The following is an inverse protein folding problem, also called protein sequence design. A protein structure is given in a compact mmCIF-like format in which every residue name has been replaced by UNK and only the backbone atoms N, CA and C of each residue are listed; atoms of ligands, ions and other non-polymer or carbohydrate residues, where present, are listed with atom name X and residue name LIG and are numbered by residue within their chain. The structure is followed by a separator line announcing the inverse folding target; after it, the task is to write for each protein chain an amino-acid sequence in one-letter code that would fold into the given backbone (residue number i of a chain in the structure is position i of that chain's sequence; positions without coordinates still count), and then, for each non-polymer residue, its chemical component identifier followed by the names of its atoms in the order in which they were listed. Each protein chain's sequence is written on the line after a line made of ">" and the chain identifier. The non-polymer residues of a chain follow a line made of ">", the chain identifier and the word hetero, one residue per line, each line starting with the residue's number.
data_IF_091651328489
#
_entry.id   IF_091651328489
#
_cell.length_a   1.000
_cell.length_b   1.000
_cell.length_c   1.000
_cell.angle_alpha   90.00
_cell.angle_beta   90.00
_cell.angle_gamma   90.00
#
_symmetry.space_group_name_H-M   'P 1'
#
loop_
_entity.id
_entity.type
_entity.pdbx_description
1 polymer ?
#
# COMPACT_ATOMS: atom_id res chain seq x y z
N UNK A 1 -14.28 15.32 -20.23
CA UNK A 1 -13.54 14.61 -18.89
C UNK A 1 -12.39 13.59 -18.95
N UNK A 2 -11.56 14.15 -17.67
CA UNK A 2 -10.04 13.27 -17.83
C UNK A 2 -10.08 12.02 -17.53
N UNK A 3 -9.37 11.12 -18.17
CA UNK A 3 -9.08 9.67 -17.86
C UNK A 3 -8.38 9.07 -16.40
N UNK A 4 -8.43 8.45 -16.43
CA UNK A 4 -7.96 7.73 -14.98
C UNK A 4 -6.30 7.62 -15.33
N UNK A 5 -5.85 8.82 -14.34
CA UNK A 5 -4.49 8.54 -14.23
C UNK A 5 -3.73 8.40 -13.08
N UNK A 6 -2.88 8.05 -12.95
CA UNK A 6 -2.07 7.81 -11.85
C UNK A 6 -1.16 8.65 -11.11
N UNK A 7 -1.11 9.29 -10.20
CA UNK A 7 -0.18 10.20 -9.41
C UNK A 7 0.35 9.21 -8.18
N UNK A 8 1.62 9.29 -8.46
CA UNK A 8 2.88 8.66 -7.54
C UNK A 8 2.98 9.67 -6.02
N UNK A 9 2.08 9.02 -4.98
CA UNK A 9 2.02 10.18 -3.87
C UNK A 9 3.43 9.55 -3.05
N UNK A 10 4.42 10.54 -3.61
CA UNK A 10 5.30 10.80 -2.59
C UNK A 10 5.06 11.33 -1.64
N UNK A 11 4.50 11.32 -0.74
CA UNK A 11 4.26 12.58 0.57
C UNK A 11 5.60 12.72 1.51
N UNK A 12 5.57 13.69 1.09
CA UNK A 12 6.76 14.74 1.70
C UNK A 12 8.56 14.45 1.63
N UNK A 13 9.15 14.36 0.70
CA UNK A 13 10.57 14.85 0.86
C UNK A 13 11.05 15.57 0.03
N UNK A 14 11.17 17.49 0.04
CA UNK A 14 11.45 18.35 -1.12
C UNK A 14 12.75 18.14 -1.82
N UNK A 15 12.64 18.40 -3.19
CA UNK A 15 13.82 19.58 -4.46
C UNK A 15 15.02 17.74 -4.44
N UNK A 16 15.35 18.00 -5.75
CA UNK A 16 15.79 18.71 -6.59
C UNK A 16 15.50 18.20 -8.20
N UNK A 17 15.67 19.09 -9.02
CA UNK A 17 15.54 18.84 -10.26
C UNK A 17 16.07 18.23 -11.21
N UNK A 18 15.84 17.70 -12.55
CA UNK A 18 16.98 17.37 -13.44
C UNK A 18 16.07 16.25 -14.80
N UNK A 19 15.83 16.80 -15.44
CA UNK A 19 16.23 16.26 -17.08
C UNK A 19 15.17 15.74 -17.52
N UNK A 20 14.22 15.78 -18.81
CA UNK A 20 13.96 15.24 -19.86
C UNK A 20 14.88 13.81 -20.38
N UNK A 21 14.40 12.75 -20.94
CA UNK A 21 15.00 11.51 -21.63
C UNK A 21 13.62 10.76 -22.30
N UNK A 22 13.71 11.22 -23.55
CA UNK A 22 12.84 10.76 -24.63
C UNK A 22 13.37 8.93 -25.39
N UNK A 23 12.42 8.00 -24.98
CA UNK A 23 12.81 6.71 -26.12
C UNK A 23 11.81 5.78 -26.12
N UNK A 24 10.95 5.90 -26.62
CA UNK A 24 10.61 4.77 -27.91
C UNK A 24 11.10 3.69 -28.11
N UNK A 25 9.81 2.68 -28.15
CA UNK A 25 9.79 1.40 -28.22
C UNK A 25 10.93 0.25 -28.14
N UNK A 26 10.21 -0.82 -27.56
CA UNK A 26 10.17 -1.93 -28.40
C UNK A 26 9.20 -2.83 -28.46
N UNK A 27 8.45 -3.49 -28.79
CA UNK A 27 7.60 -4.66 -28.63
C UNK A 27 8.18 -6.28 -28.79
N UNK A 28 7.92 -6.80 -28.00
CA UNK A 28 7.97 -8.33 -27.90
C UNK A 28 6.91 -9.20 -27.84
N UNK A 29 6.36 -9.53 -29.24
CA UNK A 29 5.40 -10.95 -29.07
C UNK A 29 5.57 -11.61 -30.62
N UNK A 30 6.37 -12.49 -30.85
CA UNK A 30 6.39 -13.18 -31.54
C UNK A 30 5.23 -14.54 -31.87
N UNK A 31 4.49 -14.03 -32.92
CA UNK A 31 3.32 -15.01 -33.26
C UNK A 31 3.67 -16.88 -33.42
N UNK A 32 2.23 -17.37 -32.88
CA UNK A 32 2.21 -18.74 -33.53
C UNK A 32 0.81 -17.97 -33.69
N UNK A 33 0.42 -18.14 -35.01
CA UNK A 33 -1.28 -18.59 -35.66
C UNK A 33 -1.13 -20.40 -35.69
N UNK A 34 -2.27 -21.23 -35.28
CA UNK A 34 -3.26 -22.12 -36.28
C UNK A 34 -4.33 -22.15 -35.50
N UNK A 35 -5.15 -21.81 -36.41
CA UNK A 35 -6.76 -22.61 -36.55
C UNK A 35 -6.75 -23.79 -36.26
N UNK A 36 -8.13 -24.49 -35.71
CA UNK A 36 -9.53 -24.46 -36.26
C UNK A 36 -10.35 -25.55 -35.50
N UNK A 37 -11.84 -25.31 -35.34
CA UNK A 37 -13.07 -25.75 -35.25
C UNK A 37 -13.10 -26.99 -33.89
N UNK A 38 -14.43 -26.86 -33.21
CA UNK A 38 -14.79 -27.79 -32.76
C UNK A 38 -15.05 -27.73 -30.97
N UNK A 39 -16.42 -27.58 -30.32
CA UNK A 39 -17.06 -27.86 -28.75
C UNK A 39 -16.57 -26.98 -28.15
N UNK A 40 -17.23 -27.14 -27.08
CA UNK A 40 -17.63 -26.10 -25.96
C UNK A 40 -17.82 -26.78 -24.58
N UNK A 41 -16.75 -27.11 -23.92
CA UNK A 41 -16.22 -27.98 -22.54
C UNK A 41 -14.80 -27.36 -22.32
N UNK A 42 -14.90 -27.05 -20.82
CA UNK A 42 -14.12 -27.05 -20.00
C UNK A 42 -12.96 -25.85 -20.07
N UNK A 43 -13.34 -24.37 -19.53
CA UNK A 43 -12.64 -23.11 -19.13
C UNK A 43 -11.94 -23.39 -18.32
N UNK A 44 -10.95 -24.32 -18.11
CA UNK A 44 -9.56 -24.39 -17.77
C UNK A 44 -9.04 -23.44 -16.98
N UNK A 45 -8.77 -23.19 -15.88
CA UNK A 45 -8.73 -21.96 -14.86
C UNK A 45 -7.18 -22.43 -14.63
N UNK A 46 -6.44 -21.96 -15.83
CA UNK A 46 -5.18 -21.84 -15.60
C UNK A 46 -4.79 -20.08 -15.08
N UNK A 47 -4.75 -20.48 -14.01
CA UNK A 47 -4.43 -19.07 -13.08
C UNK A 47 -3.35 -18.67 -13.43
N UNK A 48 -2.23 -17.82 -14.19
CA UNK A 48 -1.42 -16.58 -14.36
C UNK A 48 -2.31 -15.83 -13.65
N UNK A 49 -2.17 -15.61 -12.07
CA UNK A 49 -2.53 -14.67 -11.02
C UNK A 49 -1.82 -13.58 -11.23
N UNK A 50 -2.28 -12.42 -12.27
CA UNK A 50 -1.50 -11.67 -12.85
C UNK A 50 -2.83 -10.54 -13.45
N UNK A 51 -3.10 -9.35 -12.42
CA UNK A 51 -4.49 -8.48 -12.47
C UNK A 51 -4.64 -8.24 -13.52
N UNK A 52 -3.23 -8.17 -15.07
CA UNK A 52 -3.63 -7.77 -16.39
C UNK A 52 -4.72 -8.75 -17.37
N UNK A 53 -4.09 -10.27 -16.77
CA UNK A 53 -4.63 -10.97 -17.15
C UNK A 53 -6.31 -11.22 -17.21
N UNK A 54 -6.68 -10.98 -16.08
CA UNK A 54 -7.79 -10.55 -15.51
C UNK A 54 -8.60 -9.34 -16.62
N UNK A 55 -8.15 -8.77 -16.75
CA UNK A 55 -9.06 -7.26 -17.53
C UNK A 55 -8.76 -7.72 -18.94
N UNK A 56 -7.00 -8.28 -19.73
CA UNK A 56 -7.88 -8.79 -20.30
C UNK A 56 -9.00 -9.88 -20.92
N UNK A 57 -9.13 -11.17 -20.11
CA UNK A 57 -10.53 -11.79 -20.21
C UNK A 57 -11.79 -10.61 -20.15
N UNK A 58 -11.87 -9.93 -19.63
CA UNK A 58 -13.03 -8.93 -19.70
C UNK A 58 -13.37 -8.34 -20.74
N UNK A 59 -12.11 -7.66 -21.29
CA UNK A 59 -12.21 -7.18 -22.71
C UNK A 59 -12.78 -7.99 -24.18
N UNK A 60 -11.97 -9.51 -23.48
CA UNK A 60 -12.34 -10.52 -24.50
C UNK A 60 -14.30 -10.57 -24.64
N UNK A 61 -14.71 -10.88 -23.56
CA UNK A 61 -15.98 -11.36 -23.18
C UNK A 61 -16.93 -9.93 -24.02
N UNK A 62 -16.22 -8.85 -24.11
CA UNK A 62 -17.16 -7.53 -24.34
C UNK A 62 -17.79 -6.95 -23.25
N UNK A 63 -17.13 -7.22 -21.86
CA UNK A 63 -17.59 -6.54 -20.35
C UNK A 63 -17.11 -5.05 -20.28
N UNK A 64 -15.84 -5.19 -20.42
CA UNK A 64 -15.42 -3.66 -20.83
C UNK A 64 -14.23 -4.01 -21.79
N UNK A 65 -14.37 -1.94 -22.37
CA UNK A 65 -13.60 -1.68 -23.19
C UNK A 65 -12.14 -1.37 -22.86
N UNK A 66 -11.13 -1.90 -23.92
CA UNK A 66 -9.73 -1.40 -23.67
C UNK A 66 -9.95 0.26 -24.03
N UNK A 67 -8.97 0.32 -22.70
CA UNK A 67 -8.26 2.01 -22.66
C UNK A 67 -7.16 2.00 -22.30
N UNK A 68 -6.01 2.92 -22.58
CA UNK A 68 -4.39 2.81 -22.49
C UNK A 68 -4.52 3.35 -21.28
N UNK A 69 -5.45 4.01 -20.34
CA UNK A 69 -5.20 5.08 -19.06
C UNK A 69 -5.74 3.90 -18.33
N UNK A 70 -6.70 2.90 -18.48
CA UNK A 70 -6.71 1.78 -17.57
C UNK A 70 -5.72 0.90 -17.66
N UNK A 71 -4.58 0.60 -18.77
CA UNK A 71 -4.24 -0.24 -18.96
C UNK A 71 -2.78 0.20 -18.29
N UNK A 72 -2.48 1.52 -18.52
CA UNK A 72 -1.52 1.93 -17.68
C UNK A 72 -1.55 2.27 -16.27
N UNK A 73 -2.73 1.93 -15.46
CA UNK A 73 -3.32 2.09 -13.91
C UNK A 73 -2.73 0.59 -13.57
N UNK A 74 -3.36 -0.43 -14.23
CA UNK A 74 -3.09 -2.07 -14.21
C UNK A 74 -1.80 -2.45 -14.31
N UNK A 75 -1.13 -1.59 -15.16
CA UNK A 75 0.52 -2.38 -15.03
C UNK A 75 1.23 -1.92 -13.70
N UNK A 76 0.64 -0.74 -12.95
CA UNK A 76 1.28 -0.04 -11.94
C UNK A 76 0.39 -0.67 -10.72
N UNK A 77 -0.70 -1.16 -10.38
CA UNK A 77 -1.23 -2.03 -10.09
C UNK A 77 -0.16 -3.79 -9.68
N UNK A 78 0.06 -3.95 -10.94
CA UNK A 78 0.84 -5.32 -10.81
C UNK A 78 1.92 -4.82 -10.26
N UNK A 79 2.80 -4.03 -10.78
CA UNK A 79 3.84 -3.85 -9.69
C UNK A 79 3.92 -3.52 -8.35
N UNK A 80 2.94 -2.78 -7.65
CA UNK A 80 3.05 -3.16 -6.09
C UNK A 80 2.04 -4.49 -5.53
N UNK A 81 1.17 -4.84 -6.34
CA UNK A 81 0.85 -6.82 -6.33
C UNK A 81 2.50 -7.20 -6.34
N UNK A 82 3.27 -7.60 -7.26
CA UNK A 82 4.64 -8.10 -7.04
C UNK A 82 5.53 -7.50 -5.59
N UNK A 83 5.69 -6.31 -5.14
CA UNK A 83 6.42 -5.97 -4.26
C UNK A 83 5.54 -5.93 -3.14
N UNK A 84 4.27 -6.02 -3.02
CA UNK A 84 3.61 -7.11 -1.58
C UNK A 84 3.95 -8.78 -1.47
N UNK A 85 4.20 -9.29 -2.84
CA UNK A 85 4.67 -10.22 -2.45
C UNK A 85 5.90 -11.20 -1.55
N UNK A 86 6.87 -10.33 -1.82
CA UNK A 86 8.04 -9.93 -1.74
C UNK A 86 8.43 -9.30 -0.08
N UNK A 87 7.44 -8.16 0.62
CA UNK A 87 6.81 -7.87 1.76
C UNK A 87 6.69 -8.19 2.90
N UNK A 88 7.28 -8.00 3.79
CA UNK A 88 7.27 -8.43 5.38
C UNK A 88 6.97 -7.54 6.53
N UNK A 89 5.58 -7.30 7.16
CA UNK A 89 5.80 -5.94 7.90
C UNK A 89 6.35 -6.52 9.27
N UNK A 90 7.02 -7.72 9.86
CA UNK A 90 6.93 -8.06 10.91
C UNK A 90 8.35 -6.96 11.23
N UNK A 91 8.95 -6.77 10.66
CA UNK A 91 10.20 -6.15 10.96
C UNK A 91 9.98 -4.63 11.17
N UNK A 92 8.82 -4.04 11.04
CA UNK A 92 8.43 -3.13 11.17
C UNK A 92 7.90 -2.61 12.82
N UNK A 93 6.98 -3.82 13.13
CA UNK A 93 5.87 -3.68 14.20
C UNK A 93 6.87 -3.63 15.63
N UNK A 94 8.41 -5.05 15.14
CA UNK A 94 9.10 -5.13 16.40
C UNK A 94 10.84 -4.52 15.89
N UNK A 95 10.75 -3.51 16.15
CA UNK A 95 12.11 -3.03 15.46
C UNK A 95 13.02 -3.62 16.79
N UNK A 96 14.04 -3.78 16.00
CA UNK A 96 15.22 -4.63 16.78
C UNK A 96 15.41 -3.62 18.24
N UNK A 97 15.17 -3.83 19.55
CA UNK A 97 16.12 -3.42 20.53
C UNK A 97 17.43 -2.86 20.14
N UNK A 98 17.55 -1.58 19.93
CA UNK A 98 18.76 -1.61 20.43
C UNK A 98 18.80 -0.97 21.29
N UNK A 99 19.12 -2.21 22.37
CA UNK A 99 20.08 -2.27 23.69
C UNK A 99 20.73 -0.87 23.80
N UNK A 100 20.23 0.00 24.36
CA UNK A 100 21.72 1.34 24.79
C UNK A 100 22.08 0.56 25.84
N UNK A 101 23.32 -0.43 25.55
CA UNK A 101 23.76 -1.25 26.28
C UNK A 101 25.15 0.00 26.86
N UNK A 102 24.57 0.54 27.90
CA UNK A 102 25.34 1.15 29.62
C UNK A 102 26.00 0.32 29.89
N UNK A 103 27.04 -0.72 29.68
CA UNK A 103 28.18 -1.09 30.76
C UNK A 103 29.48 -1.05 30.04
N UNK A 104 30.06 -0.34 31.76
CA UNK A 104 31.55 -0.53 31.80
C UNK A 104 32.73 -1.01 31.63
N UNK A 105 33.51 -1.11 31.31
CA UNK A 105 34.53 -2.46 31.50
C UNK A 105 34.77 -3.68 32.07
N UNK A 106 35.65 -4.60 31.43
CA UNK A 106 36.92 -4.95 32.01
C UNK A 106 37.22 -5.75 30.66
N UNK A 107 38.88 -6.00 30.90
CA UNK A 107 39.84 -6.92 30.02
C UNK A 107 39.54 -8.23 30.08
N UNK A 108 39.72 -9.04 28.76
CA UNK A 108 39.91 -9.74 28.36
C UNK A 108 40.04 -10.01 27.03
N UNK A 109 41.11 -11.15 26.41
CA UNK A 109 41.78 -11.55 24.71
C UNK A 109 40.83 -12.60 24.80
N UNK A 110 39.83 -13.04 23.75
CA UNK A 110 39.83 -14.34 23.74
C UNK A 110 38.96 -13.47 21.87
N UNK A 111 39.67 -14.77 20.87
CA UNK A 111 39.65 -14.57 20.02
C UNK A 111 38.31 -15.52 19.24
N UNK A 112 37.05 -15.25 19.57
CA UNK A 112 36.45 -16.21 18.91
C UNK A 112 34.97 -15.14 17.57
N UNK A 113 35.42 -15.68 16.47
CA UNK A 113 34.95 -15.25 15.35
C UNK A 113 33.66 -15.62 14.83
N UNK A 114 32.87 -14.60 15.81
CA UNK A 114 31.44 -15.18 15.27
C UNK A 114 31.06 -14.12 14.15
N UNK A 115 30.88 -14.84 12.88
CA UNK A 115 29.80 -14.10 11.46
C UNK A 115 29.02 -13.33 11.98
N UNK A 116 29.58 -12.42 12.21
CA UNK A 116 28.41 -11.03 12.53
C UNK A 116 27.52 -10.98 11.19
N UNK A 117 26.68 -11.67 10.82
CA UNK A 117 25.58 -11.47 10.05
C UNK A 117 24.93 -9.83 9.74
N UNK A 118 25.55 -8.81 9.56
CA UNK A 118 24.94 -7.76 9.10
C UNK A 118 23.80 -7.87 8.80
N UNK A 119 22.49 -7.21 9.59
CA UNK A 119 20.93 -7.27 9.60
C UNK A 119 20.74 -6.44 8.33
N UNK A 120 20.05 -7.63 7.27
CA UNK A 120 19.96 -7.05 5.75
C UNK A 120 19.33 -5.43 6.46
N UNK A 121 19.04 -4.55 5.62
CA UNK A 121 18.47 -3.60 5.58
C UNK A 121 17.09 -3.56 5.28
N UNK A 122 16.15 -3.31 6.32
CA UNK A 122 14.65 -3.44 5.65
C UNK A 122 14.17 -3.22 4.64
N UNK A 123 13.74 -3.92 3.80
CA UNK A 123 13.24 -3.33 2.67
C UNK A 123 12.01 -2.74 2.52
N UNK A 124 12.17 -0.90 2.01
CA UNK A 124 11.70 -0.08 2.44
C UNK A 124 10.35 -0.36 1.99
N UNK A 125 9.06 0.45 2.99
CA UNK A 125 7.94 -0.24 2.83
C UNK A 125 7.39 0.24 1.14
N UNK A 126 6.66 -0.85 1.01
CA UNK A 126 6.00 -0.54 -0.91
C UNK A 126 5.47 1.12 -0.98
N UNK A 127 5.50 1.78 -2.32
CA UNK A 127 4.83 3.21 -2.63
C UNK A 127 3.69 2.54 -2.62
N UNK A 128 2.58 3.50 -2.11
CA UNK A 128 1.23 3.11 -2.04
C UNK A 128 0.98 4.11 -3.79
N UNK A 129 -0.35 3.80 -4.01
CA UNK A 129 -0.75 4.45 -5.32
C UNK A 129 -2.43 4.88 -5.38
N UNK A 130 -2.19 6.30 -5.93
CA UNK A 130 -4.06 7.13 -5.78
C UNK A 130 -3.89 7.53 -7.46
N UNK A 131 -4.98 6.36 -7.12
CA UNK A 131 -6.15 6.33 -9.17
C UNK A 131 -7.35 7.17 -8.82
N UNK A 132 -7.11 8.55 -9.40
CA UNK A 132 -7.84 9.75 -9.85
C UNK A 132 -8.45 9.69 -11.27
N UNK A 133 -9.76 10.27 -11.41
CA UNK A 133 -10.18 10.91 -13.19
C UNK A 133 -11.74 10.77 -12.56
N UNK A 134 -12.52 11.05 -14.12
CA UNK A 134 -13.41 11.30 -14.45
C UNK A 134 -14.67 10.20 -14.16
N UNK A 135 -16.00 10.53 -13.81
CA UNK A 135 -16.75 9.58 -13.24
C UNK A 135 -16.94 8.92 -14.46
N UNK A 136 -17.44 7.66 -14.55
CA UNK A 136 -17.57 6.31 -15.24
C UNK A 136 -16.09 5.84 -15.84
N UNK A 137 -14.87 6.27 -15.46
CA UNK A 137 -14.18 5.91 -16.13
C UNK A 137 -13.23 4.32 -16.01
N UNK A 138 -14.08 3.64 -14.43
CA UNK A 138 -13.44 2.41 -14.10
C UNK A 138 -13.14 2.21 -13.04
N UNK A 139 -12.32 3.40 -12.54
CA UNK A 139 -11.28 3.34 -10.93
C UNK A 139 -11.81 2.03 -10.06
N UNK A 140 -13.47 2.20 -9.85
CA UNK A 140 -13.50 1.03 -8.80
C UNK A 140 -13.37 -0.32 -9.40
N UNK A 141 -13.58 -0.63 -10.77
CA UNK A 141 -13.22 -1.56 -11.48
C UNK A 141 -12.28 -2.53 -11.34
N UNK A 142 -10.80 -0.96 -11.50
CA UNK A 142 -9.59 -1.81 -11.46
C UNK A 142 -9.05 -1.97 -10.16
N UNK A 143 -10.03 -1.28 -9.14
CA UNK A 143 -9.85 -1.43 -7.78
C UNK A 143 -10.33 -2.83 -7.50
N UNK A 144 -11.00 -3.28 -7.67
CA UNK A 144 -11.37 -4.62 -7.87
C UNK A 144 -11.06 -5.65 -8.34
N UNK A 145 -9.98 -5.56 -9.46
CA UNK A 145 -9.51 -6.60 -10.20
C UNK A 145 -7.92 -6.40 -8.52
N UNK A 146 -7.47 -5.53 -8.76
CA UNK A 146 -6.04 -5.50 -7.72
C UNK A 146 -6.37 -6.14 -6.47
N UNK A 147 -7.81 -6.15 -5.82
CA UNK A 147 -8.20 -6.13 -4.26
C UNK A 147 -8.15 -7.95 -4.54
N UNK A 148 -8.92 -8.41 -5.51
CA UNK A 148 -9.09 -9.78 -5.90
C UNK A 148 -7.89 -10.71 -5.95
N UNK A 149 -6.51 -9.92 -6.35
CA UNK A 149 -5.69 -10.93 -6.68
C UNK A 149 -3.81 -10.64 -5.91
N UNK A 150 -4.52 -9.55 -5.16
CA UNK A 150 -3.73 -9.81 -4.08
C UNK A 150 -3.33 -10.71 -2.50
N UNK A 151 -2.52 -11.70 -2.57
CA UNK A 151 -2.42 -12.66 -1.56
C UNK A 151 -1.88 -12.40 -0.48
N UNK A 152 -2.89 -11.64 -0.03
CA UNK A 152 -2.63 -10.68 1.60
C UNK A 152 -3.68 -11.27 2.40
N UNK A 153 -3.20 -12.09 3.16
CA UNK A 153 -4.42 -12.19 4.25
C UNK A 153 -4.84 -11.25 5.29
N UNK A 154 -3.73 -9.89 5.10
CA UNK A 154 -4.24 -8.78 6.35
C UNK A 154 -4.16 -7.63 5.12
N UNK A 155 -5.32 -7.88 4.39
CA UNK A 155 -6.06 -6.73 3.50
C UNK A 155 -7.43 -5.89 3.64
N UNK A 156 -7.86 -4.92 3.76
CA UNK A 156 -8.68 -3.85 4.27
C UNK A 156 -9.24 -3.13 3.12
N UNK A 157 -10.54 -3.13 2.37
CA UNK A 157 -11.29 -2.53 1.35
C UNK A 157 -12.12 -1.85 2.45
N UNK A 158 -12.51 -0.55 2.60
CA UNK A 158 -13.14 0.25 3.17
C UNK A 158 -13.54 1.62 2.30
N UNK A 159 -14.62 2.67 2.21
CA UNK A 159 -15.12 3.43 2.07
C UNK A 159 -14.58 4.50 2.89
N UNK A 160 -14.02 5.59 2.40
CA UNK A 160 -13.19 6.62 3.19
C UNK A 160 -13.70 7.26 4.33
N UNK A 161 -15.38 7.43 4.45
CA UNK A 161 -16.39 7.73 5.43
C UNK A 161 -16.28 7.32 6.20
N UNK A 162 -16.48 5.70 5.90
CA UNK A 162 -16.78 5.17 7.04
C UNK A 162 -15.27 4.16 8.11
N UNK A 163 -14.25 4.73 7.43
CA UNK A 163 -13.12 4.31 7.81
C UNK A 163 -12.42 5.66 9.30
N UNK A 164 -13.00 6.67 8.75
CA UNK A 164 -13.21 8.09 9.65
C UNK A 164 -13.79 8.30 10.41
N UNK A 165 -15.25 7.29 10.32
CA UNK A 165 -15.89 7.49 11.40
C UNK A 165 -15.35 6.43 12.78
N UNK A 166 -14.30 5.08 11.85
CA UNK A 166 -14.00 4.33 12.71
C UNK A 166 -12.76 4.97 13.39
N UNK A 167 -12.08 5.51 12.72
CA UNK A 167 -10.73 6.20 13.23
C UNK A 167 -11.46 7.12 14.43
N UNK A 168 -12.19 8.05 14.20
CA UNK A 168 -13.23 9.06 15.04
C UNK A 168 -13.53 8.16 16.48
N UNK A 169 -13.94 7.04 16.61
CA UNK A 169 -14.36 6.48 17.64
C UNK A 169 -13.68 5.54 18.39
N UNK A 170 -11.94 5.45 17.38
CA UNK A 170 -11.16 4.49 18.19
C UNK A 170 -9.81 5.69 19.35
N UNK A 171 -10.16 7.12 18.70
CA UNK A 171 -9.25 8.03 18.68
C UNK A 171 -10.25 8.38 20.63
N UNK A 172 -11.32 8.52 20.05
CA UNK A 172 -12.33 9.09 20.92
C UNK A 172 -12.67 7.82 22.58
N UNK A 173 -12.47 6.81 22.21
CA UNK A 173 -12.08 5.26 23.34
C UNK A 173 -10.93 5.72 23.89
N UNK A 174 -9.91 5.96 23.04
CA UNK A 174 -8.34 6.18 23.54
C UNK A 174 -8.67 7.23 24.44
N UNK A 175 -9.05 8.46 24.51
CA UNK A 175 -9.10 9.43 24.91
C UNK A 175 -10.09 9.82 26.44
N UNK A 176 -10.97 8.99 26.09
CA UNK A 176 -11.89 8.35 27.52
C UNK A 176 -10.83 7.81 28.43
N UNK A 177 -10.15 6.70 28.04
CA UNK A 177 -9.21 5.79 29.19
C UNK A 177 -8.12 6.56 30.00
N UNK A 178 -7.96 8.00 29.31
CA UNK A 178 -6.79 8.53 30.02
C UNK A 178 -7.56 9.81 31.47
N UNK A 179 -6.39 9.89 32.26
CA UNK A 179 -6.70 10.45 33.19
C UNK A 179 -7.07 11.94 33.17
N UNK A 180 -8.17 12.41 33.37
CA UNK A 180 -9.06 13.66 33.41
C UNK A 180 -8.06 14.68 33.74
N UNK A 181 -7.68 15.53 32.68
CA UNK A 181 -6.70 16.68 33.16
C UNK A 181 -6.57 17.09 34.75
N UNK A 182 -5.63 17.08 34.89
CA UNK A 182 -5.58 17.59 36.29
C UNK A 182 -4.83 18.90 36.18
N UNK A 183 -5.43 19.40 36.39
CA UNK A 183 -5.26 21.58 36.44
C UNK A 183 -3.44 21.49 37.02
N UNK A 184 -3.14 22.12 35.65
CA UNK A 184 -1.67 22.67 35.81
C UNK A 184 -0.74 21.68 35.26
N UNK A 185 -1.04 20.16 34.82
CA UNK A 185 -0.10 19.55 34.13
C UNK A 185 -0.51 19.53 32.06
N UNK A 186 -0.08 20.28 31.56
CA UNK A 186 -0.55 19.71 30.39
C UNK A 186 0.38 19.06 29.29
N UNK A 187 -0.31 17.56 29.52
CA UNK A 187 0.44 16.77 28.95
C UNK A 187 -0.22 16.25 27.54
N UNK A 188 0.51 16.92 26.84
CA UNK A 188 0.15 16.30 25.07
C UNK A 188 0.36 15.07 25.13
N UNK A 189 -0.49 14.55 25.21
CA UNK A 189 -1.09 13.15 24.65
C UNK A 189 -1.43 12.96 23.26
N UNK A 190 -0.45 12.35 22.50
CA UNK A 190 -1.05 11.96 20.96
C UNK A 190 -2.14 10.86 20.99
N UNK A 191 -3.17 11.00 20.69
CA UNK A 191 -4.55 9.57 20.69
C UNK A 191 -4.45 9.02 19.41
N UNK A 192 -3.82 9.76 18.43
CA UNK A 192 -3.98 9.40 16.79
C UNK A 192 -2.63 8.10 16.78
N UNK A 193 -1.42 8.61 17.45
CA UNK A 193 -0.49 7.58 16.86
C UNK A 193 -1.04 6.92 17.39
N UNK A 194 -1.13 5.84 18.53
CA UNK A 194 -1.77 4.77 18.78
C UNK A 194 -2.87 3.93 18.48
N UNK A 195 -3.66 4.86 17.88
CA UNK A 195 -4.47 3.92 16.99
C UNK A 195 -4.34 3.95 15.63
N UNK A 196 -2.92 4.65 14.85
CA UNK A 196 -2.63 4.31 13.72
C UNK A 196 -1.90 2.52 14.20
N UNK A 197 -0.84 2.44 15.18
CA UNK A 197 -0.03 1.13 15.99
C UNK A 197 -0.97 -0.08 15.54
N UNK A 198 -2.52 0.19 16.20
CA UNK A 198 -3.49 -1.16 16.02
C UNK A 198 -3.86 -0.92 15.19
N UNK A 199 -4.10 0.14 13.96
CA UNK A 199 -4.36 -0.36 12.79
C UNK A 199 -3.14 -0.74 11.96
N UNK A 200 -1.94 -0.64 12.19
CA UNK A 200 -0.86 -1.28 11.42
C UNK A 200 -0.65 -2.89 11.87
N UNK A 201 -1.23 -2.97 13.12
CA UNK A 201 -0.69 -4.45 13.58
C UNK A 201 -2.01 -5.23 12.43
N UNK A 202 -3.31 -4.50 12.43
CA UNK A 202 -4.69 -5.42 12.07
C UNK A 202 -4.11 -5.58 10.59
N UNK A 203 -3.72 -4.67 9.89
CA UNK A 203 -3.66 -3.99 8.19
C UNK A 203 -2.48 -4.07 7.51
N UNK A 204 -1.76 -5.08 6.75
CA UNK A 204 -0.75 -4.70 5.73
C UNK A 204 -1.35 -4.05 4.70
N UNK A 205 -2.41 -4.27 3.93
CA UNK A 205 -2.53 -3.26 2.44
C UNK A 205 -4.18 -2.67 3.26
N UNK A 206 -4.08 -1.48 2.45
CA UNK A 206 -5.00 -0.48 3.09
C UNK A 206 -5.79 -0.01 1.65
N UNK A 207 -6.87 0.00 1.25
CA UNK A 207 -7.52 0.08 -0.15
C UNK A 207 -9.08 0.90 0.48
N UNK A 208 -9.00 2.38 0.01
CA UNK A 208 -9.07 3.18 0.00
C UNK A 208 -10.50 3.38 -1.27
N UNK A 209 -11.73 2.99 -1.18
CA UNK A 209 -12.93 3.37 -2.04
C UNK A 209 -13.36 4.89 -2.03
N UNK A 210 -13.63 5.70 -2.50
CA UNK A 210 -14.31 6.77 -2.51
C UNK A 210 -13.65 8.18 -1.61
N UNK A 211 -12.13 8.02 -1.67
CA UNK A 211 -10.87 8.76 -1.17
C UNK A 211 -11.46 10.42 -1.15
N UNK A 212 -12.13 11.00 -0.58
CA UNK A 212 -12.32 12.92 -0.56
C UNK A 212 -12.24 13.21 1.05
N UNK A 213 -11.33 13.90 1.10
CA UNK A 213 -10.98 15.32 2.18
C UNK A 213 -11.92 16.15 1.85
N UNK A 214 -13.12 16.46 2.80
CA UNK A 214 -13.65 17.67 2.59
C UNK A 214 -13.81 18.32 4.24
N UNK A 215 -13.43 17.92 4.76
CA UNK A 215 -13.19 18.34 6.27
C UNK A 215 -12.14 18.71 6.82
N UNK A 216 -11.09 20.14 6.96
CA UNK A 216 -10.04 20.15 7.87
C UNK A 216 -9.56 19.64 8.62
N UNK A 217 -10.14 19.49 9.90
CA UNK A 217 -10.24 18.41 11.10
C UNK A 217 -9.68 17.14 10.50
N UNK A 218 -10.58 16.60 9.65
CA UNK A 218 -10.43 15.27 9.09
C UNK A 218 -8.69 14.94 8.38
N UNK A 219 -8.32 16.24 7.86
CA UNK A 219 -7.37 16.01 6.98
C UNK A 219 -5.92 16.43 7.83
N UNK A 220 -6.32 16.83 9.28
CA UNK A 220 -5.14 16.77 9.97
C UNK A 220 -5.18 15.41 10.50
N UNK A 221 -5.99 15.03 11.70
CA UNK A 221 -6.02 13.59 11.74
C UNK A 221 -5.36 12.34 10.67
N UNK A 222 -5.77 12.63 9.42
CA UNK A 222 -5.29 11.61 8.32
C UNK A 222 -3.65 11.57 8.30
N UNK A 223 -3.51 13.03 7.80
CA UNK A 223 -2.16 13.65 8.08
C UNK A 223 -0.76 12.87 9.49
N UNK A 224 -1.41 13.12 10.74
CA UNK A 224 -0.68 11.98 11.59
C UNK A 224 -1.01 10.95 11.66
N UNK A 225 -2.20 10.45 11.05
CA UNK A 225 -2.61 9.06 11.33
C UNK A 225 -1.17 7.57 10.23
N UNK A 226 -1.26 8.71 8.58
CA UNK A 226 -0.41 7.84 7.31
C UNK A 226 0.91 8.31 7.69
N UNK A 227 1.16 9.04 8.19
CA UNK A 227 2.75 9.49 9.04
C UNK A 227 3.01 8.38 9.77
N UNK A 228 2.34 7.93 10.90
CA UNK A 228 2.38 6.71 12.04
C UNK A 228 2.17 5.62 11.42
N UNK A 229 1.28 5.42 10.35
CA UNK A 229 1.43 4.30 9.58
C UNK A 229 2.71 3.67 8.59
N UNK A 230 2.70 4.71 8.04
CA UNK A 230 4.42 4.65 7.08
C UNK A 230 5.40 4.64 8.23
N UNK A 231 5.54 5.00 8.80
CA UNK A 231 6.29 4.47 10.08
C UNK A 231 6.23 3.38 10.57
N UNK A 232 5.13 2.44 10.41
CA UNK A 232 4.91 1.38 11.30
C UNK A 232 4.61 0.50 10.42
N UNK A 233 5.34 0.77 9.04
CA UNK A 233 5.39 -0.40 7.70
C UNK A 233 4.06 -0.35 7.48
#
# INVERSE_FOLDING_TARGET
>A
ERPPTVKKTSLLTSSLSGKTGSSCWRTFCSSSSLRSSDSPLEAGICGSGDVLGHFDRLVQRGSVRRDDQQIYVLQRLAQVQHQLKTYSQKIYLNPPNHSKGVSRQSQGDDVTSSRKEEPVPPLLPPKGLYIYGGVGTGKTMLMDLFYSHVENGRKKRVHFNSFMLDVHKRIHRRKQSLPKRKLGKMFTYDPISPVAMEISKEICLLCFDEFQVTDVADAVILKQLFETLVKTG
#
